data_IF_562881921812
#
_entry.id   IF_562881921812
#
_cell.length_a   1.000
_cell.length_b   1.000
_cell.length_c   1.000
_cell.angle_alpha   90.00
_cell.angle_beta   90.00
_cell.angle_gamma   90.00
#
_symmetry.space_group_name_H-M   'P 1'
#
loop_
_entity.id
_entity.type
_entity.pdbx_description
1 polymer ?
#
# COMPACT_ATOMS: atom_id res chain seq x y z
N UNK A 1 19.46 7.21 9.58
CA UNK A 1 19.00 6.64 10.71
C UNK A 1 18.71 7.55 11.93
N UNK A 2 20.01 8.82 11.89
CA UNK A 2 19.98 9.51 13.10
C UNK A 2 18.64 10.41 13.06
N UNK A 3 18.52 10.98 11.96
CA UNK A 3 16.77 11.55 11.63
C UNK A 3 15.96 10.80 12.89
N UNK A 4 15.70 9.23 12.38
CA UNK A 4 14.88 8.28 12.98
C UNK A 4 15.22 8.40 14.48
N UNK A 5 16.23 8.48 14.78
CA UNK A 5 16.51 8.34 16.17
C UNK A 5 15.62 9.96 16.98
N UNK A 6 15.90 11.11 16.43
CA UNK A 6 15.93 12.31 16.32
C UNK A 6 14.63 12.74 16.91
N UNK A 7 13.49 12.07 15.54
CA UNK A 7 11.93 12.45 15.13
C UNK A 7 11.61 11.33 16.10
N UNK A 8 11.57 10.06 15.93
CA UNK A 8 10.95 9.08 16.59
C UNK A 8 10.01 8.58 15.36
N UNK A 9 10.03 8.69 14.12
CA UNK A 9 9.29 8.80 13.08
C UNK A 9 9.60 8.07 12.09
N UNK A 10 9.24 7.22 11.24
CA UNK A 10 9.46 6.84 9.86
C UNK A 10 9.75 7.73 8.71
N UNK A 11 10.74 7.66 7.94
CA UNK A 11 10.97 8.72 6.79
C UNK A 11 10.03 8.33 5.58
N UNK A 12 9.33 9.43 5.32
CA UNK A 12 8.44 9.53 4.16
C UNK A 12 8.52 8.20 3.45
N UNK A 13 7.36 7.68 3.02
CA UNK A 13 7.25 6.25 2.02
C UNK A 13 7.97 5.24 2.70
N UNK A 14 8.85 4.83 3.70
CA UNK A 14 9.27 4.05 4.46
C UNK A 14 7.70 3.37 5.12
N UNK A 15 8.03 1.75 5.15
CA UNK A 15 7.01 1.43 5.69
C UNK A 15 7.94 -0.12 6.33
N UNK A 16 7.52 -0.02 7.79
CA UNK A 16 8.17 -1.22 8.49
C UNK A 16 7.25 -2.58 7.82
N UNK A 17 7.66 -3.41 7.49
CA UNK A 17 7.35 -4.52 6.74
C UNK A 17 7.47 -6.02 7.72
N UNK A 18 8.64 -6.44 8.04
CA UNK A 18 8.65 -7.59 8.88
C UNK A 18 10.03 -7.26 9.51
N UNK A 19 10.14 -8.14 10.91
CA UNK A 19 10.96 -8.86 11.61
C UNK A 19 11.44 -9.98 11.20
N UNK A 20 13.16 -10.31 11.07
CA UNK A 20 13.30 -11.49 10.95
C UNK A 20 14.30 -11.89 12.24
N UNK A 21 13.71 -13.45 12.44
CA UNK A 21 14.87 -14.23 13.71
C UNK A 21 16.25 -13.73 13.96
N UNK A 22 16.77 -13.43 12.82
CA UNK A 22 18.34 -12.69 13.42
C UNK A 22 18.34 -11.54 13.38
N UNK A 23 16.99 -10.74 14.67
CA UNK A 23 16.95 -9.70 14.96
C UNK A 23 17.30 -8.02 13.56
N UNK A 24 17.46 -8.76 12.33
CA UNK A 24 16.96 -7.91 11.35
C UNK A 24 15.68 -7.49 11.07
N UNK A 25 15.13 -6.25 10.06
CA UNK A 25 14.07 -5.85 10.45
C UNK A 25 14.28 -4.97 8.16
N UNK A 26 12.94 -5.35 7.86
CA UNK A 26 12.50 -5.45 6.46
C UNK A 26 11.74 -3.75 6.10
N UNK A 27 12.37 -2.64 5.65
CA UNK A 27 11.33 -1.57 5.22
C UNK A 27 11.31 -1.27 4.18
N UNK A 28 10.26 -1.47 3.55
CA UNK A 28 9.75 -1.01 2.51
C UNK A 28 10.10 0.50 2.19
N UNK A 29 10.73 0.75 1.31
CA UNK A 29 10.58 2.25 0.40
C UNK A 29 9.79 2.49 -0.66
N UNK A 30 9.18 2.79 -0.42
CA UNK A 30 8.09 3.04 -1.42
C UNK A 30 7.90 4.31 -1.97
N UNK A 31 8.37 5.33 -2.78
CA UNK A 31 9.01 6.64 -2.99
C UNK A 31 7.72 6.87 -4.20
N UNK A 32 7.22 6.30 -5.23
CA UNK A 32 6.22 5.95 -5.55
C UNK A 32 5.37 4.88 -5.32
N UNK A 33 4.01 4.77 -6.42
CA UNK A 33 2.54 3.73 -6.23
C UNK A 33 3.58 2.31 -6.84
N UNK A 34 4.39 2.51 -7.93
CA UNK A 34 4.74 1.24 -8.81
C UNK A 34 6.39 0.66 -8.18
N UNK A 35 7.08 2.32 -7.38
CA UNK A 35 8.22 1.63 -7.37
C UNK A 35 7.87 1.11 -5.48
N UNK A 36 8.92 -0.34 -5.35
CA UNK A 36 9.01 -0.53 -3.96
C UNK A 36 10.75 -1.08 -3.71
N UNK A 37 11.37 -0.46 -3.00
CA UNK A 37 12.79 -0.37 -2.48
C UNK A 37 12.46 -1.66 -1.34
N UNK A 38 13.14 -2.73 -1.09
CA UNK A 38 12.95 -3.23 0.38
C UNK A 38 14.13 -3.18 0.59
N UNK A 39 14.31 -2.83 1.52
CA UNK A 39 15.24 -2.21 2.57
C UNK A 39 15.44 -3.32 3.64
N UNK A 40 16.62 -3.71 3.90
CA UNK A 40 17.17 -4.56 4.83
C UNK A 40 18.00 -4.22 6.23
N UNK A 41 17.43 -4.03 6.96
CA UNK A 41 18.18 -3.07 8.33
C UNK A 41 18.64 -4.31 9.06
N UNK A 42 20.00 -3.89 9.50
CA UNK A 42 20.81 -5.13 10.20
C UNK A 42 20.93 -4.06 11.38
N UNK A 43 20.42 -4.18 12.62
CA UNK A 43 20.98 -3.70 13.68
C UNK A 43 22.46 -3.59 14.31
N UNK A 44 23.00 -4.49 13.77
CA UNK A 44 24.54 -4.51 13.98
C UNK A 44 25.59 -3.30 13.12
N UNK A 45 25.14 -3.26 12.20
CA UNK A 45 25.36 -2.12 11.07
C UNK A 45 25.30 -1.07 11.34
N UNK A 46 24.06 -0.46 12.41
CA UNK A 46 24.05 0.85 12.86
C UNK A 46 24.19 1.26 14.02
N UNK A 47 24.31 0.32 15.28
CA UNK A 47 24.71 0.16 16.51
C UNK A 47 23.15 0.17 17.36
N UNK A 48 22.23 -0.13 16.98
CA UNK A 48 21.24 -0.34 17.27
C UNK A 48 21.28 -1.60 18.80
N UNK A 49 20.69 -1.24 20.06
CA UNK A 49 20.36 -2.47 20.35
C UNK A 49 19.68 -3.49 20.13
N UNK A 50 18.15 -3.21 20.28
CA UNK A 50 17.54 -3.84 19.87
C UNK A 50 16.56 -3.21 18.55
N UNK A 51 16.22 -4.03 17.79
CA UNK A 51 15.70 -3.39 16.17
C UNK A 51 14.16 -3.30 16.65
N UNK A 52 13.43 -4.34 17.35
CA UNK A 52 12.17 -4.28 17.97
C UNK A 52 11.36 -2.89 18.90
N UNK A 53 12.20 -3.09 19.60
CA UNK A 53 11.76 -1.88 20.18
C UNK A 53 12.28 -0.53 19.78
N UNK A 54 13.30 -0.44 18.75
CA UNK A 54 13.94 0.88 17.95
C UNK A 54 12.43 1.31 17.11
N UNK A 55 12.20 -0.15 16.62
CA UNK A 55 10.93 -0.02 15.77
C UNK A 55 9.53 0.09 16.00
N UNK A 56 9.19 -0.27 17.47
CA UNK A 56 7.74 -0.04 18.31
C UNK A 56 7.35 1.02 18.50
N UNK A 57 7.98 2.22 18.67
CA UNK A 57 7.13 3.48 19.29
C UNK A 57 7.13 4.08 18.01
N UNK A 58 7.84 3.73 16.46
CA UNK A 58 7.63 4.50 15.66
C UNK A 58 6.34 4.93 15.18
N UNK A 59 6.13 6.12 14.61
CA UNK A 59 5.13 6.33 13.71
C UNK A 59 4.93 5.78 12.43
N UNK A 60 4.07 4.72 11.59
CA UNK A 60 4.41 4.64 9.99
C UNK A 60 3.67 5.01 9.38
N UNK A 61 3.33 6.16 9.92
CA UNK A 61 2.26 6.82 8.81
C UNK A 61 2.84 8.16 8.83
N UNK A 62 4.29 8.65 8.02
CA UNK A 62 4.32 9.75 7.37
C UNK A 62 3.41 10.07 5.98
N UNK A 63 2.60 10.60 6.17
CA UNK A 63 2.24 10.80 4.61
C UNK A 63 2.92 11.12 3.15
N UNK A 64 3.38 10.36 2.89
CA UNK A 64 4.30 10.43 1.10
C UNK A 64 4.07 12.27 0.76
N UNK A 65 4.58 13.22 0.64
CA UNK A 65 4.39 14.48 0.32
C UNK A 65 4.96 14.65 -1.17
N UNK A 66 5.04 13.35 -1.99
CA UNK A 66 5.29 13.18 -3.15
C UNK A 66 3.49 13.25 -3.45
N UNK A 67 2.87 14.09 -3.78
CA UNK A 67 1.91 14.26 -4.35
C UNK A 67 1.86 13.44 -6.34
N UNK A 68 0.98 12.53 -7.04
CA UNK A 68 1.48 11.94 -8.02
C UNK A 68 1.48 12.76 -8.84
N UNK A 69 3.10 12.50 -9.29
CA UNK A 69 3.24 13.66 -10.25
C UNK A 69 2.24 13.15 -12.24
N UNK A 70 2.34 14.29 -12.69
CA UNK A 70 1.67 14.62 -13.61
C UNK A 70 2.15 13.81 -14.66
N UNK A 71 2.09 12.44 -15.17
CA UNK A 71 2.74 11.80 -15.87
C UNK A 71 2.37 10.66 -15.74
N UNK A 72 1.90 10.36 -14.05
CA UNK A 72 1.33 9.30 -14.00
C UNK A 72 0.13 8.85 -14.66
N UNK A 73 0.30 7.73 -15.40
CA UNK A 73 -0.93 7.75 -16.30
C UNK A 73 -2.44 7.48 -15.36
N UNK A 74 -3.35 8.30 -15.20
CA UNK A 74 -4.41 8.33 -14.80
C UNK A 74 -4.84 7.70 -13.85
N UNK A 75 -3.91 7.65 -12.36
CA UNK A 75 -4.28 7.24 -11.23
C UNK A 75 -5.93 7.26 -11.19
N UNK A 76 -6.55 5.94 -10.76
CA UNK A 76 -8.24 5.74 -10.51
C UNK A 76 -8.88 6.56 -9.86
N UNK A 77 -9.66 7.46 -10.72
CA UNK A 77 -10.39 8.89 -10.49
C UNK A 77 -11.28 8.30 -9.09
N UNK A 78 -11.66 7.52 -9.00
CA UNK A 78 -12.39 6.57 -7.68
C UNK A 78 -12.26 5.14 -8.01
N UNK A 79 -12.43 4.46 -6.54
CA UNK A 79 -12.42 3.46 -6.22
C UNK A 79 -13.53 2.97 -5.20
N UNK A 80 -14.14 2.01 -4.79
CA UNK A 80 -15.65 1.43 -4.30
C UNK A 80 -14.69 0.13 -4.13
N UNK A 81 -14.95 -0.15 -2.50
CA UNK A 81 -15.26 -1.26 -1.82
C UNK A 81 -17.05 -2.28 -1.91
N UNK A 82 -16.72 -3.12 -2.77
CA UNK A 82 -17.96 -3.33 -2.61
C UNK A 82 -18.19 -5.32 -1.96
N UNK A 83 -19.17 -5.11 -0.80
CA UNK A 83 -19.52 -6.24 -0.25
C UNK A 83 -19.74 -7.41 -1.37
N UNK A 84 -18.77 -8.69 -1.30
CA UNK A 84 -19.95 -9.84 -2.24
C UNK A 84 -21.20 -10.26 -1.67
N UNK A 85 -22.24 -10.08 -2.95
CA UNK A 85 -23.78 -10.54 -2.67
C UNK A 85 -23.75 -11.85 -1.88
N UNK A 86 -22.76 -12.47 -2.26
CA UNK A 86 -22.87 -13.98 -2.04
C UNK A 86 -21.96 -13.96 -0.83
N UNK A 87 -20.96 -13.42 -0.24
CA UNK A 87 -21.03 -13.67 0.86
C UNK A 87 -20.60 -12.78 1.91
N UNK A 88 -20.14 -11.95 2.85
CA UNK A 88 -20.61 -10.54 3.70
C UNK A 88 -18.72 -10.81 3.78
N UNK A 89 -18.46 -11.90 4.17
CA UNK A 89 -17.17 -11.45 4.50
C UNK A 89 -16.25 -11.31 3.48
N UNK A 90 -16.28 -11.30 2.03
CA UNK A 90 -15.59 -10.98 1.18
C UNK A 90 -15.38 -9.87 0.47
N UNK A 91 -14.54 -9.00 0.17
CA UNK A 91 -14.85 -7.60 -0.17
C UNK A 91 -14.30 -7.35 -1.11
N UNK A 92 -14.91 -6.82 -2.52
CA UNK A 92 -13.94 -6.79 -3.86
C UNK A 92 -14.14 -5.00 -3.96
N UNK A 93 -13.15 -5.14 -4.38
CA UNK A 93 -12.50 -3.46 -4.77
C UNK A 93 -12.62 -3.28 -5.83
N UNK A 94 -13.27 -2.41 -6.59
CA UNK A 94 -13.77 -1.85 -8.12
C UNK A 94 -13.10 -0.77 -8.20
N UNK A 95 -12.45 -0.16 -9.31
CA UNK A 95 -11.34 0.91 -9.84
C UNK A 95 -11.88 1.66 -10.61
N UNK A 96 -11.96 2.73 -10.76
CA UNK A 96 -12.40 3.28 -12.26
C UNK A 96 -11.19 4.06 -12.73
N UNK A 97 -10.42 3.53 -13.35
CA UNK A 97 -9.68 4.33 -14.06
C UNK A 97 -9.80 6.17 -14.87
N UNK A 98 -8.66 6.42 -14.97
CA UNK A 98 -9.04 8.27 -15.66
C UNK A 98 -9.67 7.73 -17.09
N UNK A 99 -8.94 6.92 -17.93
CA UNK A 99 -9.17 6.42 -19.26
C UNK A 99 -10.66 5.95 -19.60
N UNK A 100 -11.58 5.83 -18.61
CA UNK A 100 -12.83 5.32 -18.44
C UNK A 100 -13.02 3.44 -18.45
N UNK A 101 -12.13 3.37 -18.03
CA UNK A 101 -11.45 1.70 -17.74
C UNK A 101 -12.11 1.33 -16.31
N UNK A 102 -12.79 0.00 -16.11
CA UNK A 102 -13.07 -0.11 -14.86
C UNK A 102 -12.47 -1.69 -14.44
N UNK A 103 -11.52 -1.68 -13.80
CA UNK A 103 -10.93 -2.64 -12.92
C UNK A 103 -11.74 -3.45 -11.43
N UNK A 104 -12.13 -4.83 -11.55
CA UNK A 104 -12.54 -4.82 -10.51
C UNK A 104 -12.01 -5.99 -9.85
N UNK A 105 -11.41 -6.55 -8.61
CA UNK A 105 -10.91 -7.55 -7.83
C UNK A 105 -11.26 -8.71 -7.58
N UNK A 106 -12.69 -8.86 -8.43
CA UNK A 106 -13.80 -10.37 -8.26
C UNK A 106 -13.12 -11.21 -9.08
N UNK A 107 -13.32 -12.71 -8.63
CA UNK A 107 -12.60 -13.53 -9.28
C UNK A 107 -13.47 -13.83 -11.05
N UNK A 108 -14.96 -13.07 -11.15
CA UNK A 108 -15.07 -13.39 -12.62
C UNK A 108 -14.08 -12.16 -13.48
N UNK A 109 -14.26 -11.18 -12.86
CA UNK A 109 -12.98 -10.08 -13.98
C UNK A 109 -11.45 -10.32 -13.67
N UNK A 110 -11.44 -11.34 -12.75
CA UNK A 110 -9.99 -11.65 -12.89
C UNK A 110 -9.68 -12.82 -13.94
N UNK A 111 -10.58 -13.10 -13.81
CA UNK A 111 -10.73 -14.97 -14.57
C UNK A 111 -10.84 -14.78 -15.62
N UNK A 112 -12.29 -14.15 -16.22
CA UNK A 112 -12.61 -13.57 -17.47
C UNK A 112 -12.56 -12.38 -17.83
N UNK A 113 -12.10 -11.69 -17.42
CA UNK A 113 -11.78 -10.23 -18.04
C UNK A 113 -13.25 -9.48 -18.45
N UNK A 114 -14.65 -9.82 -18.33
CA UNK A 114 -15.74 -9.68 -18.59
C UNK A 114 -15.94 -8.59 -17.16
N UNK A 115 -17.73 -7.42 -17.57
CA UNK A 115 -17.68 -6.47 -16.99
C UNK A 115 -18.26 -7.41 -15.68
N UNK A 116 -17.91 -7.22 -14.31
CA UNK A 116 -18.95 -8.20 -13.11
C UNK A 116 -19.88 -7.21 -12.73
N UNK A 117 -20.48 -7.74 -11.87
CA UNK A 117 -21.71 -6.72 -10.99
C UNK A 117 -21.52 -5.89 -10.26
N UNK A 118 -20.27 -6.17 -9.89
CA UNK A 118 -20.21 -4.82 -8.95
C UNK A 118 -19.14 -3.71 -9.70
N UNK A 119 -19.31 -3.75 -11.22
CA UNK A 119 -18.91 -2.77 -11.75
C UNK A 119 -19.97 -2.38 -12.15
N UNK A 120 -21.30 -2.85 -12.54
CA UNK A 120 -22.34 -2.75 -13.25
C UNK A 120 -23.07 -1.63 -12.09
N UNK A 121 -23.20 -2.64 -10.92
CA UNK A 121 -23.60 -1.26 -9.72
C UNK A 121 -22.77 -0.39 -9.10
N UNK A 122 -21.84 -0.16 -9.47
CA UNK A 122 -20.47 0.83 -9.41
C UNK A 122 -21.25 1.89 -10.32
N UNK A 123 -21.30 1.93 -11.26
CA UNK A 123 -22.01 2.51 -12.46
C UNK A 123 -23.32 3.18 -12.45
N UNK A 124 -24.21 2.21 -11.55
CA UNK A 124 -25.56 2.73 -11.10
C UNK A 124 -25.84 3.66 -10.50
N UNK A 125 -24.90 3.49 -9.39
CA UNK A 125 -24.91 4.47 -8.09
C UNK A 125 -23.83 6.00 -7.97
N UNK A 126 -23.40 6.24 -9.87
CA UNK A 126 -22.65 7.37 -9.77
C UNK A 126 -23.47 8.30 -10.77
#
# INVERSE_FOLDING_TARGET
MEDIRKNKEFPYACKLTKFFKNGAAQVNHNPTQHDKFPIKIVPKQYDIPDIEEFFKDLKTEGKNPITPQVGDKGGAVNQWDIPSSSDPSKVYTVTKKANGNFECTCPQFKFRRKICKHITECKTKS
#
